data_IF_207855286273
#
_entry.id   IF_207855286273
#
_cell.length_a   1.000
_cell.length_b   1.000
_cell.length_c   1.000
_cell.angle_alpha   90.00
_cell.angle_beta   90.00
_cell.angle_gamma   90.00
#
_symmetry.space_group_name_H-M   'P 1'
#
loop_
_entity.id
_entity.type
_entity.pdbx_description
1 polymer ?
#
# COMPACT_ATOMS: atom_id res chain seq x y z
N UNK A 1 -22.15 -7.74 3.06
CA UNK A 1 -22.55 -6.64 1.73
C UNK A 1 -21.31 -6.40 0.98
N UNK A 2 -19.87 -5.87 1.43
CA UNK A 2 -19.16 -5.28 0.59
C UNK A 2 -18.57 -6.91 0.22
N UNK A 3 -17.88 -7.86 0.91
CA UNK A 3 -17.12 -8.66 0.92
C UNK A 3 -18.22 -9.43 -0.13
N UNK A 4 -19.33 -9.85 -0.11
CA UNK A 4 -19.76 -10.54 -1.04
C UNK A 4 -20.24 -9.78 -2.46
N UNK A 5 -19.79 -8.70 -2.74
CA UNK A 5 -20.21 -8.36 -3.81
C UNK A 5 -18.91 -8.39 -4.91
N UNK A 6 -17.36 -8.74 -4.01
CA UNK A 6 -16.57 -8.35 -4.58
C UNK A 6 -16.43 -9.87 -4.86
N UNK A 7 -17.10 -11.23 -4.42
CA UNK A 7 -16.63 -12.67 -4.59
C UNK A 7 -17.83 -12.91 -5.80
N UNK A 8 -18.94 -11.90 -5.53
CA UNK A 8 -19.98 -11.98 -6.95
C UNK A 8 -18.95 -12.11 -8.23
N UNK A 9 -18.21 -11.92 -8.39
CA UNK A 9 -17.31 -11.40 -9.59
C UNK A 9 -16.12 -12.51 -9.73
N UNK A 10 -15.64 -13.40 -8.50
CA UNK A 10 -14.99 -14.13 -8.99
C UNK A 10 -15.17 -15.25 -10.02
N UNK A 11 -14.24 -15.30 -11.17
CA UNK A 11 -14.29 -16.56 -11.79
C UNK A 11 -13.54 -17.68 -11.17
N UNK A 12 -13.32 -19.05 -11.85
CA UNK A 12 -13.22 -20.47 -11.85
C UNK A 12 -12.44 -20.79 -11.17
N UNK A 13 -10.96 -19.83 -11.31
CA UNK A 13 -9.67 -20.06 -11.15
C UNK A 13 -9.27 -18.98 -9.59
N UNK A 14 -10.22 -18.47 -9.21
CA UNK A 14 -10.38 -17.58 -8.17
C UNK A 14 -10.38 -16.25 -8.40
N UNK A 15 -9.99 -15.64 -9.05
CA UNK A 15 -9.63 -14.38 -10.18
C UNK A 15 -11.02 -13.46 -9.27
N UNK A 16 -10.79 -12.75 -8.74
CA UNK A 16 -11.76 -11.45 -8.43
C UNK A 16 -11.44 -10.19 -9.03
N UNK A 17 -12.35 -9.45 -9.37
CA UNK A 17 -11.99 -8.36 -10.58
C UNK A 17 -11.61 -7.10 -9.14
N UNK A 18 -10.78 -6.06 -9.52
CA UNK A 18 -10.60 -4.90 -8.75
C UNK A 18 -11.32 -3.97 -8.85
N UNK A 19 -12.12 -4.00 -9.24
CA UNK A 19 -13.45 -2.93 -10.26
C UNK A 19 -14.46 -3.75 -10.67
N UNK A 20 -15.21 -4.13 -9.87
CA UNK A 20 -16.62 -4.57 -10.25
C UNK A 20 -17.64 -3.65 -10.42
N UNK A 21 -17.80 -2.99 -11.59
CA UNK A 21 -18.95 -1.86 -12.16
C UNK A 21 -20.43 -2.99 -11.91
N UNK A 22 -21.46 -2.50 -11.75
CA UNK A 22 -22.54 -2.77 -11.72
C UNK A 22 -23.56 -2.83 -12.77
N UNK A 23 -22.57 -2.12 -13.99
CA UNK A 23 -23.17 -2.36 -15.91
C UNK A 23 -22.06 -3.41 -16.36
N UNK A 24 -21.30 -4.09 -15.36
CA UNK A 24 -19.97 -5.29 -15.78
C UNK A 24 -19.27 -4.97 -16.38
N UNK A 25 -18.49 -3.99 -15.74
CA UNK A 25 -17.59 -3.15 -15.91
C UNK A 25 -16.36 -3.79 -15.39
N UNK A 26 -15.22 -3.98 -15.89
CA UNK A 26 -13.70 -4.80 -15.05
C UNK A 26 -12.72 -4.23 -15.12
N UNK A 27 -11.92 -4.24 -14.39
CA UNK A 27 -10.74 -4.03 -14.09
C UNK A 27 -9.69 -4.51 -14.73
N UNK A 28 -10.01 -5.78 -14.70
CA UNK A 28 -9.00 -6.91 -14.98
C UNK A 28 -7.92 -7.52 -14.52
N UNK A 29 -7.69 -6.89 -13.53
CA UNK A 29 -6.62 -6.98 -12.91
C UNK A 29 -7.18 -7.70 -11.86
N UNK A 30 -6.26 -8.37 -10.42
CA UNK A 30 -6.83 -8.82 -9.09
C UNK A 30 -7.30 -7.89 -8.11
N UNK A 31 -8.08 -8.08 -7.26
CA UNK A 31 -8.33 -7.02 -6.18
C UNK A 31 -7.33 -6.85 -5.35
N UNK A 32 -6.84 -5.79 -4.66
CA UNK A 32 -5.81 -5.66 -3.74
C UNK A 32 -6.42 -6.69 -2.96
N UNK A 33 -5.33 -7.73 -1.96
CA UNK A 33 -5.60 -8.54 -1.29
C UNK A 33 -6.27 -7.83 0.41
N UNK A 34 -7.19 -7.87 0.80
CA UNK A 34 -7.58 -7.20 2.13
C UNK A 34 -9.39 -7.99 2.11
N UNK A 35 -9.28 -8.93 1.04
CA UNK A 35 -11.08 -9.25 1.56
C UNK A 35 -10.91 -10.25 2.74
N UNK A 36 -10.00 -11.21 2.73
CA UNK A 36 -10.49 -11.84 3.58
C UNK A 36 -10.31 -10.77 5.51
N UNK A 37 -9.23 -10.29 5.71
CA UNK A 37 -9.27 -9.11 6.46
C UNK A 37 -10.48 -8.15 6.83
N UNK A 38 -11.27 -8.06 5.88
CA UNK A 38 -12.55 -7.35 5.77
C UNK A 38 -13.52 -8.29 6.21
N UNK A 39 -14.01 -9.52 5.60
CA UNK A 39 -14.51 -10.94 6.20
C UNK A 39 -14.43 -11.64 7.62
N UNK A 40 -12.85 -11.15 8.21
CA UNK A 40 -12.72 -11.27 9.54
C UNK A 40 -12.90 -10.24 10.48
N UNK A 41 -13.04 -9.06 9.94
CA UNK A 41 -13.32 -8.31 10.95
C UNK A 41 -14.80 -7.76 11.01
N UNK A 42 -15.49 -8.13 10.15
CA UNK A 42 -17.21 -8.57 9.91
C UNK A 42 -17.62 -9.49 10.46
N UNK A 43 -16.95 -10.50 10.64
CA UNK A 43 -17.16 -11.61 11.73
C UNK A 43 -17.07 -10.68 12.87
N UNK A 44 -16.10 -10.65 13.30
CA UNK A 44 -15.34 -9.91 15.07
C UNK A 44 -16.84 -9.21 15.34
N UNK A 45 -17.27 -8.10 14.05
CA UNK A 45 -18.08 -7.30 14.72
C UNK A 45 -19.70 -7.62 14.96
N UNK A 46 -19.76 -9.35 14.37
CA UNK A 46 -21.38 -10.05 14.19
C UNK A 46 -21.10 -10.96 14.57
N UNK A 47 -20.40 -11.60 15.17
CA UNK A 47 -20.53 -13.57 15.34
C UNK A 47 -21.06 -14.06 14.51
N UNK A 48 -21.54 -13.90 13.24
CA UNK A 48 -21.66 -14.38 12.02
C UNK A 48 -21.07 -15.70 11.93
N UNK A 49 -20.72 -16.76 12.11
CA UNK A 49 -20.48 -18.03 12.03
C UNK A 49 -20.44 -18.40 10.34
N UNK A 50 -22.22 -18.67 9.99
CA UNK A 50 -22.88 -19.19 8.90
C UNK A 50 -22.25 -18.14 8.16
N UNK A 51 -21.78 -16.51 7.69
CA UNK A 51 -21.56 -16.30 6.97
C UNK A 51 -19.84 -16.31 6.48
N UNK A 52 -19.02 -16.72 8.14
CA UNK A 52 -17.88 -16.90 7.63
C UNK A 52 -17.47 -18.20 6.71
N UNK A 53 -18.14 -19.53 6.99
CA UNK A 53 -18.27 -20.26 6.18
C UNK A 53 -18.66 -20.37 4.90
N UNK A 54 -19.71 -19.44 4.26
CA UNK A 54 -20.03 -19.40 3.33
C UNK A 54 -19.02 -18.37 2.46
N UNK A 55 -18.30 -17.46 3.20
CA UNK A 55 -16.68 -16.53 2.41
C UNK A 55 -15.43 -17.93 2.50
N UNK A 56 -15.26 -17.94 3.44
CA UNK A 56 -14.29 -19.03 3.52
C UNK A 56 -13.20 -19.97 1.86
N UNK A 57 -14.74 -20.40 1.50
CA UNK A 57 -13.76 -20.95 0.68
C UNK A 57 -12.98 -20.00 -1.08
N UNK A 58 -14.49 -19.39 -1.33
CA UNK A 58 -14.00 -18.33 -2.27
C UNK A 58 -12.89 -17.11 -2.03
N UNK A 59 -12.48 -17.14 -0.90
CA UNK A 59 -11.62 -15.93 -0.10
C UNK A 59 -10.12 -17.02 -0.13
N UNK A 60 -10.18 -18.44 -0.05
CA UNK A 60 -9.38 -19.27 -0.17
C UNK A 60 -8.22 -19.25 -1.14
N UNK A 61 -9.91 -18.89 -2.29
CA UNK A 61 -9.38 -19.30 -3.99
C UNK A 61 -8.92 -18.44 -4.54
N UNK A 62 -9.13 -17.18 -4.30
CA UNK A 62 -8.91 -15.48 -4.41
C UNK A 62 -7.55 -15.56 -3.81
N UNK A 63 -7.40 -16.00 -2.83
CA UNK A 63 -5.36 -16.03 -2.13
C UNK A 63 -4.52 -16.54 -3.23
N UNK A 64 -5.22 -17.80 -3.16
CA UNK A 64 -5.00 -18.79 -4.20
C UNK A 64 -3.90 -18.28 -5.21
N UNK A 65 -4.76 -17.47 -6.01
CA UNK A 65 -4.56 -16.95 -7.26
C UNK A 65 -3.78 -16.07 -7.48
N UNK A 66 -3.27 -15.34 -6.25
CA UNK A 66 -2.48 -14.24 -6.61
C UNK A 66 -0.77 -15.23 -6.44
N UNK A 67 -0.36 -16.07 -6.35
CA UNK A 67 0.53 -16.96 -6.61
C UNK A 67 0.30 -17.76 -7.94
N UNK A 68 0.00 -17.40 -8.80
CA UNK A 68 -0.33 -17.95 -9.95
C UNK A 68 1.22 -17.68 -11.12
N UNK A 69 1.50 -18.27 -11.52
CA UNK A 69 2.37 -17.51 -12.49
C UNK A 69 1.94 -16.45 -13.27
N UNK A 70 0.99 -15.80 -13.56
CA UNK A 70 0.54 -14.64 -13.60
C UNK A 70 0.92 -13.13 -13.08
N UNK A 71 1.15 -13.93 -11.94
CA UNK A 71 1.13 -12.74 -10.62
C UNK A 71 2.62 -12.86 -9.93
N UNK A 72 3.39 -14.01 -9.99
CA UNK A 72 4.56 -14.65 -9.36
C UNK A 72 5.24 -15.01 -10.56
N UNK A 73 5.73 -13.75 -11.11
CA UNK A 73 5.96 -13.98 -12.35
C UNK A 73 7.52 -14.75 -12.61
N UNK A 74 8.39 -15.05 -11.59
CA UNK A 74 9.67 -15.58 -11.00
C UNK A 74 9.93 -16.55 -10.74
N UNK A 75 8.92 -17.08 -9.87
CA UNK A 75 7.90 -17.98 -9.13
C UNK A 75 8.91 -18.46 -7.54
N UNK A 76 9.23 -17.40 -7.52
CA UNK A 76 9.70 -17.69 -6.14
C UNK A 76 8.88 -17.42 -4.75
N UNK A 77 7.58 -17.57 -5.55
CA UNK A 77 6.54 -17.53 -4.27
C UNK A 77 6.66 -15.99 -3.51
N UNK A 78 6.62 -14.61 -4.66
CA UNK A 78 6.07 -13.45 -3.96
C UNK A 78 5.76 -12.70 -5.26
N UNK A 79 4.02 -12.57 -5.28
CA UNK A 79 4.00 -12.09 -6.51
C UNK A 79 3.98 -10.13 -6.34
N UNK A 80 3.94 -9.83 -7.80
CA UNK A 80 3.98 -9.02 -7.97
C UNK A 80 2.74 -7.91 -8.38
N UNK A 81 2.17 -7.17 -8.31
CA UNK A 81 1.62 -5.77 -9.16
C UNK A 81 1.43 -6.37 -10.45
N UNK A 82 0.37 -6.10 -10.77
CA UNK A 82 0.12 -5.95 -12.30
C UNK A 82 -0.31 -4.54 -12.76
N UNK A 83 -0.94 -4.11 -12.11
CA UNK A 83 -1.60 -2.41 -12.10
C UNK A 83 -1.58 -1.08 -10.96
N UNK A 84 -0.48 0.35 -11.11
CA UNK A 84 -0.68 1.12 -10.22
C UNK A 84 -2.16 0.90 -8.91
N UNK A 85 -3.35 0.88 -10.24
CA UNK A 85 -4.25 1.04 -9.66
C UNK A 85 -4.79 -0.16 -8.49
N UNK A 86 -3.94 -1.12 -7.90
CA UNK A 86 -3.96 -2.07 -6.92
C UNK A 86 -3.46 -1.90 -5.73
N UNK A 87 -2.50 -0.43 -6.14
CA UNK A 87 -1.97 -0.50 -5.01
C UNK A 87 -2.28 0.68 -3.41
N UNK A 88 -3.76 1.48 -4.40
CA UNK A 88 -4.74 2.17 -3.08
C UNK A 88 -3.82 3.79 -3.33
N UNK A 89 -2.32 3.64 -4.20
CA UNK A 89 -1.72 5.03 -4.06
C UNK A 89 -1.06 5.05 -5.54
N UNK A 90 -2.52 5.49 -6.26
CA UNK A 90 -2.55 5.35 -7.84
C UNK A 90 -1.94 6.44 -8.42
N UNK A 91 -1.34 7.46 -7.39
CA UNK A 91 -0.17 8.69 -8.05
C UNK A 91 1.32 8.37 -7.37
N UNK A 92 1.52 7.03 -7.38
CA UNK A 92 2.94 6.59 -6.62
C UNK A 92 4.13 7.36 -7.82
N UNK A 93 5.11 7.95 -7.32
CA UNK A 93 5.94 8.29 -8.15
C UNK A 93 6.90 7.20 -8.94
N UNK A 94 6.82 6.09 -8.35
CA UNK A 94 7.93 5.20 -8.99
C UNK A 94 7.17 4.34 -10.29
N UNK A 95 5.71 4.49 -10.30
CA UNK A 95 4.79 3.33 -11.73
C UNK A 95 4.41 4.53 -12.29
N UNK A 96 3.87 5.64 -11.83
CA UNK A 96 3.32 6.86 -12.90
C UNK A 96 3.98 7.14 -13.65
N UNK A 97 2.86 7.65 -15.09
CA UNK A 97 3.51 8.18 -16.37
C UNK A 97 3.11 9.64 -16.21
N UNK A 98 2.01 10.10 -15.35
CA UNK A 98 1.10 11.42 -15.50
C UNK A 98 2.10 12.55 -15.27
N UNK A 99 3.40 12.40 -15.13
CA UNK A 99 3.94 13.58 -14.78
C UNK A 99 5.25 12.84 -15.27
N UNK A 100 6.00 14.41 -15.80
CA UNK A 100 7.76 14.07 -16.73
C UNK A 100 8.93 13.70 -15.66
N UNK A 101 8.30 14.32 -14.58
CA UNK A 101 9.29 13.95 -12.94
C UNK A 101 9.34 12.71 -12.68
N UNK A 102 8.04 11.74 -12.39
CA UNK A 102 8.02 10.54 -12.51
C UNK A 102 8.71 9.63 -12.67
N UNK A 103 8.94 8.25 -12.36
CA UNK A 103 10.05 7.21 -13.07
C UNK A 103 9.12 6.52 -14.43
N UNK A 104 7.77 5.98 -13.80
CA UNK A 104 6.98 5.35 -14.66
C UNK A 104 7.76 3.71 -14.62
N UNK A 105 8.08 3.31 -13.83
CA UNK A 105 8.86 2.00 -13.88
C UNK A 105 7.06 0.63 -13.82
N UNK A 106 7.78 -0.34 -14.94
CA UNK A 106 6.70 -1.42 -14.92
C UNK A 106 6.36 -1.64 -13.74
N UNK A 107 5.16 -1.65 -12.99
CA UNK A 107 5.49 -1.95 -11.51
C UNK A 107 5.21 -3.72 -11.07
N UNK A 108 5.04 -4.47 -12.85
CA UNK A 108 5.06 -5.67 -12.85
C UNK A 108 6.76 -6.61 -12.83
N UNK A 109 7.34 -5.86 -12.65
CA UNK A 109 8.93 -6.22 -12.27
C UNK A 109 9.41 -5.67 -11.04
N UNK A 110 8.45 -5.24 -10.07
CA UNK A 110 9.47 -4.91 -8.90
C UNK A 110 8.59 -5.50 -8.12
N UNK A 111 9.07 -6.46 -6.72
CA UNK A 111 8.42 -6.67 -5.91
C UNK A 111 8.18 -5.43 -4.85
N UNK A 112 6.91 -5.52 -4.14
CA UNK A 112 6.56 -4.42 -3.33
C UNK A 112 6.35 -4.97 -1.82
N UNK A 113 7.35 -4.62 -0.77
CA UNK A 113 6.58 -5.14 0.84
C UNK A 113 5.78 -4.93 1.36
N UNK A 114 4.85 -4.25 0.29
CA UNK A 114 3.29 -3.23 0.74
C UNK A 114 2.56 -4.58 0.33
N UNK A 115 3.06 -5.15 -0.53
CA UNK A 115 2.07 -6.31 -1.42
C UNK A 115 2.34 -7.70 -0.51
N UNK A 116 3.70 -7.95 -0.12
CA UNK A 116 4.21 -9.36 0.65
C UNK A 116 3.12 -8.98 2.17
N UNK A 117 2.91 -7.76 2.69
CA UNK A 117 2.66 -7.64 3.77
C UNK A 117 0.82 -8.18 3.25
N UNK A 118 0.52 -7.96 2.69
CA UNK A 118 -1.04 -7.27 2.70
C UNK A 118 -1.42 -8.99 2.14
N UNK A 119 -0.77 -10.02 1.24
CA UNK A 119 -0.95 -10.75 1.66
C UNK A 119 -0.38 -11.46 3.07
N UNK A 120 0.53 -11.34 3.22
CA UNK A 120 0.30 -12.31 4.70
C UNK A 120 -0.21 -12.12 5.81
N UNK A 121 -0.91 -10.60 5.82
CA UNK A 121 -2.14 -10.09 6.83
C UNK A 121 -3.58 -11.03 6.12
N UNK A 122 -3.68 -11.21 4.89
CA UNK A 122 -4.52 -11.58 4.50
C UNK A 122 -4.41 -13.29 4.69
N UNK A 123 -3.42 -13.58 4.65
CA UNK A 123 -2.90 -15.27 5.31
C UNK A 123 -3.62 -15.72 6.53
N UNK A 124 -2.90 -14.36 7.19
CA UNK A 124 -3.36 -14.60 8.83
C UNK A 124 -4.92 -14.46 9.28
N UNK A 125 -4.81 -13.85 8.32
CA UNK A 125 -7.10 -14.23 8.45
C UNK A 125 -7.93 -15.20 8.22
N UNK A 126 -7.18 -15.51 7.05
CA UNK A 126 -7.20 -17.57 6.56
C UNK A 126 -7.33 -18.38 7.69
N UNK A 127 -5.67 -18.46 7.95
CA UNK A 127 -5.67 -19.27 9.82
C UNK A 127 -7.04 -19.14 10.52
N UNK A 128 -7.10 -17.79 11.11
CA UNK A 128 -7.65 -17.26 12.40
C UNK A 128 -9.58 -18.05 11.38
N UNK A 129 -9.38 -17.57 10.36
CA UNK A 129 -11.03 -18.88 9.92
C UNK A 129 -10.98 -20.35 9.59
N UNK A 130 -9.70 -20.53 9.46
CA UNK A 130 -10.32 -22.18 9.03
C UNK A 130 -9.82 -22.52 10.47
N UNK A 131 -8.76 -22.21 11.43
CA UNK A 131 -9.16 -22.75 12.74
C UNK A 131 -10.69 -22.39 13.56
N UNK A 132 -11.34 -21.31 13.13
CA UNK A 132 -12.76 -21.16 13.42
C UNK A 132 -13.75 -22.01 13.50
N UNK A 133 -13.16 -22.63 11.91
CA UNK A 133 -14.30 -23.36 10.84
C UNK A 133 -13.76 -24.60 11.37
N UNK A 134 -12.80 -25.40 11.64
CA UNK A 134 -11.96 -27.08 11.78
C UNK A 134 -11.57 -26.93 10.71
N UNK A 135 -11.62 -26.31 9.77
CA UNK A 135 -10.73 -26.46 8.27
C UNK A 135 -8.93 -26.60 8.13
N UNK A 136 -8.76 -28.00 8.69
CA UNK A 136 -7.61 -28.35 9.29
C UNK A 136 -6.03 -28.48 7.91
N UNK A 137 -6.85 -28.70 7.20
CA UNK A 137 -6.04 -29.23 5.75
C UNK A 137 -5.60 -28.19 5.47
N UNK A 138 -6.22 -26.78 5.39
CA UNK A 138 -5.69 -25.41 4.74
C UNK A 138 -4.54 -25.02 5.01
N UNK A 139 -4.69 -25.41 7.07
CA UNK A 139 -3.90 -24.38 7.78
C UNK A 139 -2.61 -24.58 7.33
N UNK A 140 -1.45 -25.73 7.57
CA UNK A 140 -0.79 -26.23 6.86
C UNK A 140 0.31 -24.95 5.58
N UNK A 141 -0.34 -25.21 4.50
CA UNK A 141 -0.27 -24.25 3.20
C UNK A 141 -0.31 -23.20 3.20
N UNK A 142 -1.38 -22.40 4.33
CA UNK A 142 -1.30 -20.71 4.68
C UNK A 142 -0.30 -20.50 5.67
N UNK A 143 0.21 -21.36 6.51
CA UNK A 143 1.60 -21.05 7.54
C UNK A 143 2.72 -21.31 6.36
N UNK A 144 2.60 -22.61 6.07
CA UNK A 144 4.05 -21.99 5.23
C UNK A 144 4.03 -20.83 4.34
N UNK A 145 3.25 -20.31 3.61
CA UNK A 145 3.07 -19.28 2.47
C UNK A 145 3.32 -18.02 3.38
N UNK A 146 2.52 -18.02 5.03
CA UNK A 146 3.04 -16.65 5.70
C UNK A 146 4.24 -16.79 6.05
N UNK A 147 4.61 -17.82 6.35
CA UNK A 147 6.59 -17.43 7.01
C UNK A 147 7.38 -16.83 5.53
N UNK A 148 7.03 -17.80 4.60
CA UNK A 148 7.75 -17.14 3.15
C UNK A 148 7.14 -15.66 2.67
N UNK A 149 6.07 -15.06 3.00
CA UNK A 149 5.85 -13.78 2.28
C UNK A 149 6.48 -12.68 3.79
N UNK A 150 6.22 -13.75 4.87
CA UNK A 150 7.44 -12.30 6.28
C UNK A 150 8.90 -12.56 5.91
N UNK A 151 9.68 -13.39 5.52
CA UNK A 151 10.93 -13.35 4.93
C UNK A 151 11.38 -12.36 4.34
N UNK A 152 10.49 -12.54 3.12
CA UNK A 152 10.58 -11.98 1.87
C UNK A 152 10.58 -10.23 2.34
N UNK A 153 9.11 -10.03 2.93
CA UNK A 153 9.32 -8.98 3.04
C UNK A 153 10.11 -8.17 4.56
N UNK A 154 10.94 -9.30 5.18
CA UNK A 154 12.17 -8.73 6.14
C UNK A 154 13.70 -8.43 4.90
N UNK A 155 13.57 -9.27 3.60
CA UNK A 155 14.51 -8.98 2.93
C UNK A 155 14.43 -7.56 2.39
N UNK A 156 13.48 -7.24 2.39
CA UNK A 156 12.85 -5.71 1.80
C UNK A 156 13.70 -4.56 2.90
N UNK A 157 13.99 -4.87 4.07
CA UNK A 157 14.58 -4.01 4.87
C UNK A 157 15.81 -3.66 4.74
N UNK A 158 16.09 -1.96 4.84
CA UNK A 158 17.36 -1.13 4.35
C UNK A 158 17.80 -0.71 5.47
N UNK A 159 18.87 -1.13 6.26
CA UNK A 159 19.36 -0.68 7.78
C UNK A 159 19.65 0.55 7.80
N UNK A 160 20.28 0.84 7.02
CA UNK A 160 20.98 2.40 6.50
C UNK A 160 19.72 3.76 6.58
N UNK A 161 18.82 3.41 5.83
CA UNK A 161 17.70 4.38 5.61
C UNK A 161 16.83 4.40 6.91
N UNK A 162 16.69 3.22 6.99
CA UNK A 162 15.78 2.50 8.30
C UNK A 162 14.42 2.60 7.85
N UNK A 163 14.60 1.86 7.00
CA UNK A 163 12.58 1.92 5.71
C UNK A 163 13.16 0.56 5.48
N UNK A 164 11.92 -0.42 4.86
CA UNK A 164 11.76 -1.01 3.48
C UNK A 164 11.80 -0.28 2.61
N UNK A 165 12.38 -1.32 1.44
CA UNK A 165 12.76 -0.71 0.12
C UNK A 165 12.08 -1.60 -1.03
N UNK A 166 11.74 -0.76 -2.02
CA UNK A 166 11.43 -2.05 -3.17
C UNK A 166 11.99 -3.19 -3.63
N UNK A 167 12.24 -3.53 -4.27
CA UNK A 167 13.19 -4.95 -5.05
C UNK A 167 12.74 -4.92 -6.55
N UNK A 168 13.91 -5.13 -7.16
CA UNK A 168 13.77 -5.73 -8.67
C UNK A 168 13.52 -7.15 -8.30
N UNK A 169 12.55 -7.41 -9.15
CA UNK A 169 11.69 -8.93 -9.37
C UNK A 169 12.87 -9.98 -9.41
N UNK A 170 13.46 -9.95 -10.34
CA UNK A 170 14.70 -10.87 -10.93
C UNK A 170 15.51 -10.82 -10.22
N UNK A 171 16.18 -10.39 -9.62
CA UNK A 171 17.81 -9.84 -8.97
C UNK A 171 17.59 -9.69 -7.34
N UNK A 172 16.43 -9.54 -6.79
CA UNK A 172 15.96 -9.36 -5.37
C UNK A 172 16.42 -8.01 -4.63
N UNK A 173 17.18 -7.12 -5.39
CA UNK A 173 17.81 -5.67 -4.81
C UNK A 173 16.80 -4.94 -5.22
N UNK A 174 17.76 -4.08 -4.06
CA UNK A 174 17.10 -2.17 -3.71
C UNK A 174 17.96 -1.56 -4.39
N UNK A 175 18.68 -1.48 -5.75
CA UNK A 175 19.63 -0.70 -6.33
C UNK A 175 18.99 0.71 -6.21
N UNK A 176 19.61 2.18 -6.19
CA UNK A 176 19.70 3.00 -6.23
C UNK A 176 19.93 3.56 -8.38
N UNK A 177 18.60 4.85 -8.64
CA UNK A 177 19.00 5.21 -10.34
C UNK A 177 20.52 5.97 -10.19
N UNK A 178 20.16 4.68 -11.44
CA UNK A 178 21.64 5.85 -12.04
C UNK A 178 21.28 6.57 -13.71
N UNK A 179 21.81 7.76 -14.15
CA UNK A 179 21.49 7.96 -15.59
C UNK A 179 22.72 7.47 -16.25
N UNK A 180 22.37 7.10 -17.53
CA UNK A 180 23.23 6.27 -18.20
C UNK A 180 23.49 7.01 -19.91
N UNK A 181 22.15 7.94 -20.26
CA UNK A 181 22.68 8.50 -21.12
C UNK A 181 21.54 9.48 -21.55
N UNK A 182 21.56 10.29 -22.26
CA UNK A 182 20.17 11.22 -22.79
C UNK A 182 20.73 11.65 -24.49
N UNK A 183 19.65 11.72 -25.08
CA UNK A 183 19.35 11.71 -27.22
C UNK A 183 18.66 12.56 -26.87
N UNK A 184 18.68 13.25 -28.03
CA UNK A 184 17.37 13.95 -29.20
C UNK A 184 17.11 12.93 -30.56
N UNK A 185 15.71 12.75 -30.20
CA UNK A 185 15.45 11.95 -31.44
C UNK A 185 15.97 10.28 -31.53
N UNK A 186 15.72 9.62 -32.94
CA UNK A 186 16.29 8.08 -32.89
C UNK A 186 17.68 8.15 -33.14
N UNK A 187 18.17 7.13 -32.57
CA UNK A 187 19.53 6.35 -33.43
C UNK A 187 20.15 5.09 -32.17
N UNK A 188 21.51 5.34 -32.42
CA UNK A 188 21.94 4.42 -31.30
C UNK A 188 22.90 5.26 -30.12
N UNK A 189 23.01 4.18 -29.05
CA UNK A 189 24.01 4.64 -28.08
C UNK A 189 24.70 3.52 -27.76
N UNK A 190 26.92 3.83 -27.90
CA UNK A 190 27.12 2.68 -27.60
C UNK A 190 27.32 3.00 -25.72
N UNK A 191 26.94 2.42 -25.22
CA UNK A 191 27.28 2.60 -23.73
C UNK A 191 28.67 1.40 -22.90
N UNK A 192 28.56 0.82 -23.44
CA UNK A 192 30.39 -0.08 -23.11
C UNK A 192 30.52 0.12 -21.41
N UNK A 193 29.66 -0.41 -20.75
CA UNK A 193 29.35 -0.51 -19.52
C UNK A 193 29.41 -1.74 -18.62
N UNK A 194 29.79 -2.01 -17.50
CA UNK A 194 29.74 -3.52 -16.71
C UNK A 194 28.92 -3.09 -15.45
N UNK A 195 28.17 -4.03 -15.07
CA UNK A 195 28.10 -3.91 -13.34
C UNK A 195 28.32 -4.68 -12.70
N UNK A 196 28.49 -4.52 -10.99
CA UNK A 196 28.89 -5.43 -10.44
C UNK A 196 28.13 -6.34 -9.72
N UNK A 197 26.77 -6.02 -9.65
CA UNK A 197 25.26 -6.65 -9.85
C UNK A 197 24.57 -6.11 -11.03
N UNK A 198 23.34 -7.43 -11.54
CA UNK A 198 22.74 -7.24 -12.38
C UNK A 198 21.88 -5.92 -12.48
N UNK A 199 21.66 -5.14 -13.60
CA UNK A 199 20.36 -3.87 -13.19
C UNK A 199 19.43 -4.17 -14.68
N UNK A 200 18.60 -3.71 -13.92
CA UNK A 200 17.14 -3.14 -15.32
C UNK A 200 17.25 -2.09 -15.62
N UNK A 201 16.79 -1.68 -16.71
CA UNK A 201 16.94 -0.62 -17.76
C UNK A 201 15.54 -0.09 -17.76
N UNK A 202 15.61 1.66 -17.68
CA UNK A 202 14.35 2.37 -17.93
C UNK A 202 14.60 3.24 -19.10
N UNK A 203 13.87 3.11 -19.87
CA UNK A 203 14.08 4.05 -21.14
C UNK A 203 12.86 5.04 -20.61
N UNK A 204 12.99 6.37 -20.81
CA UNK A 204 12.04 7.32 -20.42
C UNK A 204 11.87 7.83 -21.84
N UNK A 205 10.55 8.79 -22.67
CA UNK A 205 10.91 9.64 -23.52
C UNK A 205 9.67 10.99 -23.37
N UNK A 206 10.08 12.16 -23.75
CA UNK A 206 9.53 12.78 -23.96
C UNK A 206 9.03 13.44 -25.23
N UNK A 207 8.31 13.21 -25.78
CA UNK A 207 8.08 14.34 -26.96
C UNK A 207 7.13 16.04 -26.51
N UNK A 208 7.28 16.59 -27.82
CA UNK A 208 7.24 18.13 -27.62
C UNK A 208 5.65 18.25 -28.21
N UNK A 209 4.78 17.11 -29.11
CA UNK A 209 3.51 17.24 -29.94
C UNK A 209 2.41 16.71 -29.18
N UNK A 210 2.66 15.57 -28.29
CA UNK A 210 1.46 15.20 -27.85
C UNK A 210 1.27 14.15 -29.16
N UNK A 211 2.06 13.47 -29.74
CA UNK A 211 1.90 12.65 -31.11
C UNK A 211 2.31 11.80 -30.61
N UNK A 212 1.51 10.34 -31.05
CA UNK A 212 2.16 9.10 -30.40
C UNK A 212 3.56 8.72 -31.51
N UNK A 213 4.30 7.86 -30.98
CA UNK A 213 5.47 7.45 -31.45
C UNK A 213 5.29 5.92 -31.81
N UNK A 214 5.99 5.38 -32.82
CA UNK A 214 6.24 4.08 -33.21
C UNK A 214 7.51 3.80 -32.61
N UNK A 215 7.70 3.53 -31.25
CA UNK A 215 8.81 3.58 -30.78
C UNK A 215 9.23 2.06 -30.49
N UNK A 216 10.45 1.84 -30.85
CA UNK A 216 11.40 0.66 -30.62
C UNK A 216 12.50 1.05 -30.27
N UNK A 217 12.88 -0.22 -29.00
CA UNK A 217 14.27 0.08 -28.30
C UNK A 217 14.64 -1.58 -28.68
N UNK A 218 16.34 -1.72 -29.13
CA UNK A 218 16.64 -2.44 -29.23
C UNK A 218 18.27 -2.32 -27.89
N UNK A 219 18.05 -3.56 -26.65
CA UNK A 219 19.03 -2.91 -26.38
C UNK A 219 19.91 -4.39 -26.37
N UNK A 220 21.16 -4.36 -26.19
CA UNK A 220 22.50 -5.23 -26.68
C UNK A 220 23.15 -5.10 -25.16
N UNK A 221 23.57 -6.36 -25.06
CA UNK A 221 23.97 -6.40 -23.29
C UNK A 221 24.78 -7.90 -23.14
N UNK A 222 24.83 -8.43 -22.40
CA UNK A 222 25.01 -9.38 -21.24
C UNK A 222 24.67 -9.38 -20.28
N UNK A 223 23.73 -11.10 -19.80
CA UNK A 223 22.98 -11.18 -18.73
C UNK A 223 23.50 -12.56 -18.19
N UNK A 224 22.90 -13.24 -17.23
CA UNK A 224 23.18 -14.13 -16.58
C UNK A 224 22.95 -15.37 -17.21
N UNK A 225 22.42 -14.91 -18.34
CA UNK A 225 22.19 -16.13 -19.33
C UNK A 225 23.17 -16.02 -20.66
N UNK A 226 23.89 -14.87 -20.77
CA UNK A 226 24.88 -14.91 -21.84
C UNK A 226 24.48 -13.84 -22.35
N UNK A 227 24.74 -13.20 -24.02
CA UNK A 227 24.80 -12.33 -24.71
C UNK A 227 23.53 -12.23 -25.07
N UNK A 228 22.75 -11.40 -24.73
CA UNK A 228 21.12 -11.13 -24.96
C UNK A 228 20.57 -9.51 -26.07
N UNK A 229 19.91 -9.60 -26.92
CA UNK A 229 19.16 -8.75 -27.51
C UNK A 229 18.29 -8.42 -27.33
N UNK A 230 17.30 -7.77 -26.57
CA UNK A 230 16.16 -7.46 -26.50
C UNK A 230 15.77 -6.75 -27.09
N UNK A 231 14.19 -6.97 -27.85
CA UNK A 231 13.58 -5.94 -28.26
C UNK A 231 12.61 -5.15 -27.75
N UNK A 232 12.07 -4.06 -27.64
CA UNK A 232 10.76 -3.75 -26.51
C UNK A 232 10.42 -2.91 -28.33
N UNK A 233 9.26 -3.36 -28.35
CA UNK A 233 8.02 -2.85 -29.20
C UNK A 233 6.90 -1.87 -28.57
N UNK A 234 6.23 -1.44 -29.36
CA UNK A 234 5.23 -0.46 -29.46
C UNK A 234 4.08 -0.71 -28.50
N UNK A 235 3.56 -2.07 -28.15
CA UNK A 235 3.10 -2.72 -27.28
C UNK A 235 3.06 -2.76 -25.97
N UNK A 236 4.51 -2.59 -25.65
CA UNK A 236 5.54 -2.98 -24.29
C UNK A 236 5.49 -1.26 -23.46
N UNK A 237 5.28 -0.48 -24.54
CA UNK A 237 5.64 1.21 -24.04
C UNK A 237 4.23 1.92 -23.24
N UNK A 238 4.64 1.95 -22.17
CA UNK A 238 3.33 2.69 -21.73
C UNK A 238 3.30 4.44 -22.12
N UNK A 239 2.29 4.92 -22.36
CA UNK A 239 2.24 6.27 -23.11
C UNK A 239 1.07 6.95 -21.94
N UNK A 240 1.50 8.41 -21.36
CA UNK A 240 1.09 8.94 -21.34
C UNK A 240 0.91 10.40 -22.00
N UNK A 241 -0.31 11.12 -23.05
CA UNK A 241 0.34 12.22 -23.01
C UNK A 241 1.42 12.59 -23.82
N UNK A 242 2.19 13.58 -23.25
CA UNK A 242 3.82 13.39 -23.79
C UNK A 242 5.02 12.60 -23.36
N UNK A 243 4.56 11.52 -22.30
CA UNK A 243 5.55 10.94 -21.84
C UNK A 243 5.06 9.59 -22.12
N UNK A 244 6.45 8.63 -22.37
CA UNK A 244 6.49 7.16 -22.45
C UNK A 244 7.71 6.84 -20.90
N UNK A 245 7.26 5.40 -20.73
CA UNK A 245 8.19 4.68 -20.55
C UNK A 245 8.21 3.51 -20.96
N UNK A 246 9.35 2.80 -20.60
CA UNK A 246 9.95 1.70 -20.65
C UNK A 246 10.44 0.84 -19.83
N UNK A 247 10.53 -0.50 -19.28
CA UNK A 247 11.28 -0.93 -18.50
C UNK A 247 11.73 -2.01 -19.20
N UNK A 248 13.42 -3.16 -19.07
CA UNK A 248 13.85 -3.93 -19.72
C UNK A 248 13.20 -4.79 -18.94
N UNK A 249 12.48 -5.88 -19.97
CA UNK A 249 12.25 -7.12 -19.57
C UNK A 249 13.40 -7.91 -18.43
N UNK A 250 14.75 -8.13 -19.24
CA UNK A 250 15.70 -8.41 -18.94
C UNK A 250 16.31 -7.49 -18.00
N UNK A 251 17.53 -8.10 -17.12
CA UNK A 251 18.44 -7.42 -16.51
C UNK A 251 19.92 -7.77 -16.93
N UNK A 252 20.59 -6.67 -16.70
CA UNK A 252 22.12 -6.42 -17.68
C UNK A 252 23.46 -6.73 -16.43
N UNK A 253 24.39 -7.15 -16.89
CA UNK A 253 25.61 -7.64 -16.26
C UNK A 253 26.52 -6.50 -16.78
N UNK A 254 26.17 -6.45 -18.51
CA UNK A 254 27.14 -5.38 -19.34
C UNK A 254 25.37 -4.81 -20.35
N UNK A 255 26.55 -3.93 -20.73
CA UNK A 255 25.41 -2.84 -21.58
C UNK A 255 26.31 -2.42 -22.35
N UNK A 256 26.26 -2.84 -24.20
CA UNK A 256 26.67 -2.70 -25.40
C UNK A 256 26.55 -1.41 -25.89
N UNK A 257 25.04 -1.76 -26.20
CA UNK A 257 24.21 -0.76 -27.18
C UNK A 257 22.93 -0.75 -27.21
N UNK A 258 22.47 0.58 -27.07
CA UNK A 258 20.65 0.60 -26.96
C UNK A 258 20.46 1.29 -28.43
N UNK A 259 19.80 1.09 -29.16
CA UNK A 259 19.26 1.42 -30.40
C UNK A 259 17.76 1.70 -30.08
N UNK A 260 17.13 3.23 -30.44
CA UNK A 260 16.19 3.62 -30.48
C UNK A 260 15.95 4.07 -31.57
N UNK A 261 14.51 3.60 -32.08
CA UNK A 261 14.19 3.75 -33.66
C UNK A 261 12.47 4.55 -32.88
N UNK A 262 11.96 5.35 -34.36
CA UNK A 262 10.63 5.67 -34.28
C UNK A 262 10.30 6.98 -33.70
N UNK A 263 11.45 7.94 -33.29
CA UNK A 263 11.33 8.94 -32.46
C UNK A 263 11.82 10.43 -33.23
N UNK A 264 11.01 11.42 -33.33
CA UNK A 264 11.28 12.68 -33.60
C UNK A 264 12.76 13.50 -33.32
N UNK A 265 13.48 14.46 -34.52
CA UNK A 265 14.58 14.72 -33.82
C UNK A 265 14.69 15.85 -32.80
N UNK A 266 13.16 16.29 -32.32
CA UNK A 266 12.70 16.81 -31.01
C UNK A 266 12.61 16.43 -29.54
N UNK A 267 12.08 14.85 -30.00
CA UNK A 267 11.77 13.86 -28.77
C UNK A 267 13.06 13.72 -28.09
N UNK A 268 12.63 14.17 -26.83
CA UNK A 268 14.04 13.68 -26.00
C UNK A 268 13.71 12.27 -25.17
N UNK A 269 15.15 11.39 -25.31
CA UNK A 269 14.86 10.25 -24.06
C UNK A 269 16.33 10.15 -23.56
N UNK A 270 16.04 9.44 -22.25
CA UNK A 270 16.81 9.56 -20.99
C UNK A 270 16.65 8.13 -20.71
N UNK A 271 18.02 7.24 -20.85
CA UNK A 271 18.14 5.89 -20.44
C UNK A 271 18.96 5.89 -18.80
N UNK A 272 18.49 5.56 -18.30
CA UNK A 272 18.70 4.95 -16.50
C UNK A 272 18.66 3.14 -16.23
N UNK A 273 19.20 3.02 -15.02
CA UNK A 273 18.69 2.09 -14.37
C UNK A 273 17.64 2.39 -13.34
N UNK A 274 16.67 1.79 -13.16
CA UNK A 274 15.16 1.55 -12.15
C UNK A 274 16.08 1.90 -10.99
N UNK A 275 15.68 2.93 -9.94
CA UNK A 275 15.41 3.41 -8.77
C UNK A 275 14.48 2.86 -8.10
N UNK A 276 15.15 2.13 -6.83
CA UNK A 276 14.04 1.19 -6.16
C UNK A 276 14.30 1.58 -4.96
N UNK A 277 15.03 2.75 -4.73
CA UNK A 277 15.63 3.62 -2.88
C UNK A 277 14.35 4.51 -2.98
N UNK A 278 13.32 4.89 -3.75
CA UNK A 278 12.41 5.64 -2.98
C UNK A 278 11.32 5.23 -2.31
N UNK A 279 11.18 5.72 -1.24
CA UNK A 279 10.50 6.09 0.41
C UNK A 279 9.16 6.56 0.12
N UNK A 280 8.02 5.75 -0.04
CA UNK A 280 6.56 5.90 -0.04
C UNK A 280 5.82 5.30 0.91
N UNK A 281 4.73 6.29 1.70
CA UNK A 281 4.01 5.69 2.71
C UNK A 281 3.63 4.18 2.93
N UNK A 282 3.45 3.80 1.67
CA UNK A 282 3.27 1.97 1.62
C UNK A 282 4.07 1.20 2.13
N UNK A 283 5.30 1.77 2.42
CA UNK A 283 6.69 0.85 3.13
C UNK A 283 6.40 1.03 4.56
N UNK A 284 5.59 1.57 5.12
CA UNK A 284 5.22 1.20 6.51
C UNK A 284 4.03 -0.12 6.66
N UNK A 285 3.63 -0.50 5.72
CA UNK A 285 2.49 -1.46 5.68
C UNK A 285 3.04 -2.96 6.41
N UNK A 286 4.15 -3.04 6.47
CA UNK A 286 4.87 -4.01 7.07
C UNK A 286 3.78 -4.05 8.73
N UNK A 287 4.20 -3.12 8.96
CA UNK A 287 3.46 -2.73 10.92
C UNK A 287 2.28 -3.09 10.88
N UNK A 288 1.81 -2.75 9.54
CA UNK A 288 -0.05 -2.94 9.80
C UNK A 288 0.14 -4.45 10.07
N UNK A 289 0.92 -5.41 8.74
CA UNK A 289 0.61 -6.76 9.01
C UNK A 289 1.25 -7.32 10.08
N UNK A 290 1.98 -6.68 11.34
CA UNK A 290 2.90 -7.35 12.14
C UNK A 290 4.06 -8.41 11.91
N UNK A 291 4.66 -8.00 10.94
CA UNK A 291 5.37 -8.47 10.37
C UNK A 291 7.14 -8.00 11.12
N UNK A 292 7.60 -6.87 11.39
CA UNK A 292 8.92 -6.75 11.72
C UNK A 292 9.06 -7.21 13.36
N UNK A 293 10.05 -7.66 13.95
CA UNK A 293 10.59 -7.54 15.10
C UNK A 293 10.87 -5.88 15.90
N UNK A 294 10.22 -6.25 16.97
CA UNK A 294 10.27 -5.07 18.10
C UNK A 294 11.63 -3.86 17.53
N UNK A 295 12.41 -4.13 18.28
CA UNK A 295 13.56 -3.51 17.66
C UNK A 295 13.54 -3.09 15.96
N UNK A 296 13.20 -4.11 14.85
CA UNK A 296 13.11 -3.00 13.57
C UNK A 296 11.88 -2.44 13.38
N UNK A 297 10.62 -2.39 13.77
CA UNK A 297 9.55 -1.74 13.90
C UNK A 297 9.77 -0.55 14.62
N UNK A 298 10.53 -0.74 15.82
CA UNK A 298 10.94 0.92 16.46
C UNK A 298 11.77 1.42 15.84
N UNK A 299 12.84 1.22 15.07
CA UNK A 299 13.34 2.18 13.62
C UNK A 299 13.08 2.14 13.02
N UNK A 300 12.26 1.77 12.63
CA UNK A 300 10.84 2.29 11.55
C UNK A 300 10.43 3.58 11.88
N UNK A 301 9.62 3.22 13.15
CA UNK A 301 8.72 3.68 13.84
C UNK A 301 9.38 5.71 14.35
N UNK A 302 10.48 5.40 14.94
CA UNK A 302 10.99 6.37 15.52
C UNK A 302 12.06 7.00 14.54
N UNK A 303 12.75 6.07 13.56
CA UNK A 303 14.22 6.73 12.73
C UNK A 303 13.11 7.12 11.25
N UNK A 304 11.81 6.40 11.01
CA UNK A 304 11.35 6.56 9.31
C UNK A 304 10.08 7.17 9.63
N UNK A 305 9.08 7.11 10.12
CA UNK A 305 7.97 7.43 10.34
C UNK A 305 7.62 8.41 10.93
N UNK A 306 8.21 8.93 11.70
CA UNK A 306 8.04 9.99 13.14
C UNK A 306 9.06 11.62 12.61
N UNK A 307 9.92 11.10 11.77
CA UNK A 307 10.90 11.94 11.22
C UNK A 307 10.37 13.16 10.48
N UNK A 308 10.20 14.16 10.90
CA UNK A 308 9.72 15.69 10.74
C UNK A 308 10.23 15.95 8.98
N UNK A 309 11.45 15.78 8.70
CA UNK A 309 12.21 15.90 7.87
C UNK A 309 11.88 15.08 6.97
N UNK A 310 10.90 14.09 6.87
CA UNK A 310 10.59 12.99 5.99
C UNK A 310 9.04 12.80 5.96
N UNK A 311 8.46 12.39 6.95
CA UNK A 311 7.47 11.88 6.63
C UNK A 311 6.06 12.62 7.56
N UNK A 312 6.66 12.95 8.82
CA UNK A 312 5.88 13.46 9.99
C UNK A 312 5.54 14.68 9.97
N UNK A 313 4.04 15.33 9.28
CA UNK A 313 3.88 16.96 9.12
C UNK A 313 3.17 17.08 10.06
N UNK A 314 2.47 18.57 10.39
CA UNK A 314 1.72 19.08 11.26
C UNK A 314 0.30 18.58 11.00
N UNK A 315 -0.24 18.04 9.71
CA UNK A 315 -1.62 17.24 9.02
C UNK A 315 -1.42 16.06 8.83
N UNK A 316 -0.44 15.03 9.39
CA UNK A 316 -0.07 13.86 9.43
C UNK A 316 1.66 13.39 8.36
N UNK A 317 1.24 11.94 7.97
CA UNK A 317 1.89 11.22 7.41
C UNK A 317 2.19 11.41 5.68
N UNK A 318 3.01 12.50 5.41
CA UNK A 318 2.51 12.50 3.49
C UNK A 318 3.35 11.30 2.99
N UNK A 319 3.33 11.20 1.56
CA UNK A 319 2.57 10.47 1.12
C UNK A 319 4.29 9.74 0.35
N UNK A 320 4.97 10.47 0.43
CA UNK A 320 6.25 10.46 -0.11
C UNK A 320 7.63 10.93 1.17
N UNK A 321 8.74 10.65 1.03
CA UNK A 321 9.74 10.72 2.62
C UNK A 321 10.50 12.12 1.96
N UNK A 322 10.30 12.65 0.56
CA UNK A 322 11.06 13.48 -0.03
C UNK A 322 10.07 14.22 -1.06
N UNK A 323 10.14 15.86 -1.55
CA UNK A 323 10.10 16.03 -2.58
C UNK A 323 10.77 16.33 -3.77
N UNK A 324 10.75 15.75 -4.59
CA UNK A 324 11.64 15.68 -5.92
C UNK A 324 11.74 16.67 -6.60
N UNK A 325 10.57 17.52 -7.12
CA UNK A 325 10.68 18.93 -7.77
C UNK A 325 9.18 19.68 -7.05
N UNK A 326 9.00 21.10 -7.20
CA UNK A 326 8.06 22.26 -7.07
C UNK A 326 6.36 20.87 -7.22
N UNK A 327 6.25 20.38 -8.64
CA UNK A 327 5.31 20.16 -9.11
C UNK A 327 4.65 18.75 -8.81
N UNK A 328 5.90 18.10 -8.00
CA UNK A 328 5.67 16.63 -7.09
C UNK A 328 4.67 17.31 -5.78
N UNK A 329 4.70 18.34 -5.37
CA UNK A 329 4.03 18.97 -4.47
C UNK A 329 2.77 18.08 -3.92
N UNK A 330 1.68 18.20 -4.76
CA UNK A 330 0.36 17.99 -4.22
C UNK A 330 0.27 16.21 -4.23
N UNK A 331 0.92 15.51 -5.18
CA UNK A 331 1.47 14.20 -4.56
C UNK A 331 2.14 13.66 -3.54
N UNK A 332 3.68 14.49 -3.24
CA UNK A 332 4.44 13.88 -2.40
C UNK A 332 3.88 14.18 -0.71
N UNK A 333 3.92 15.51 -1.01
CA UNK A 333 2.51 15.90 0.19
C UNK A 333 1.32 16.14 0.43
N UNK A 334 0.85 15.14 0.00
CA UNK A 334 -0.50 14.47 -0.15
C UNK A 334 -0.58 13.38 1.16
N UNK A 335 -1.73 13.77 1.96
CA UNK A 335 -2.21 12.42 3.46
C UNK A 335 -3.21 12.37 3.13
N UNK A 336 -3.43 11.12 2.55
CA UNK A 336 -4.28 9.90 2.30
C UNK A 336 -4.71 9.32 3.71
N UNK A 337 -6.31 9.56 4.16
CA UNK A 337 -6.58 8.42 5.03
C UNK A 337 -6.61 7.52 5.17
N UNK A 338 -6.88 6.57 4.40
CA UNK A 338 -6.77 4.95 3.99
C UNK A 338 -5.14 4.82 4.83
N UNK A 339 -4.26 5.59 4.45
CA UNK A 339 -2.93 4.81 4.36
C UNK A 339 -2.78 5.81 5.87
N UNK A 340 -3.47 6.81 6.40
CA UNK A 340 -3.35 7.17 8.12
C UNK A 340 -4.07 5.58 8.77
N UNK A 341 -4.92 5.26 8.40
CA UNK A 341 -5.76 4.30 9.08
C UNK A 341 -4.73 2.94 9.00
N UNK A 342 -3.53 2.53 8.08
CA UNK A 342 -3.10 1.17 7.93
C UNK A 342 -1.90 1.51 8.55
N UNK A 343 -1.06 2.90 9.10
CA UNK A 343 -0.20 3.55 9.83
C UNK A 343 -0.60 2.92 11.02
N UNK A 344 -1.72 3.81 11.50
CA UNK A 344 -2.30 4.11 12.99
C UNK A 344 -2.61 2.53 13.45
N UNK A 345 -2.96 1.74 12.75
CA UNK A 345 -3.03 0.21 13.30
C UNK A 345 -1.53 -0.70 13.16
N UNK A 346 -0.81 -0.09 12.06
CA UNK A 346 0.46 -0.70 12.53
C UNK A 346 1.23 -0.27 13.90
N UNK A 347 0.97 1.13 14.43
CA UNK A 347 1.28 1.33 15.61
C UNK A 347 0.77 0.98 16.63
N UNK A 348 -0.56 1.00 16.61
CA UNK A 348 -1.43 0.29 18.14
C UNK A 348 -0.61 -0.99 18.08
N UNK A 349 -0.33 -1.53 17.33
CA UNK A 349 -0.10 -3.22 17.00
C UNK A 349 1.28 -3.52 17.79
N UNK A 350 2.26 -2.59 17.60
CA UNK A 350 3.22 -2.41 18.54
C UNK A 350 3.40 -1.41 19.71
N UNK A 351 2.30 -1.21 20.48
CA UNK A 351 1.70 -0.54 21.57
C UNK A 351 2.30 0.95 20.93
N UNK A 352 2.62 1.47 20.14
CA UNK A 352 2.82 3.48 19.94
C UNK A 352 1.55 4.11 20.11
N UNK A 353 0.74 4.27 21.08
CA UNK A 353 -0.88 4.51 21.64
C UNK A 353 -0.84 6.26 20.96
N UNK A 354 0.56 6.46 21.96
CA UNK A 354 0.43 8.12 21.91
C UNK A 354 0.52 8.33 20.64
N UNK A 355 1.24 7.77 19.86
CA UNK A 355 1.61 8.42 18.67
C UNK A 355 0.64 7.78 17.70
N UNK A 356 0.16 6.94 17.74
CA UNK A 356 -1.51 6.50 16.88
C UNK A 356 -2.48 7.94 17.43
N UNK A 357 -2.75 8.04 18.51
CA UNK A 357 -3.64 9.29 18.69
C UNK A 357 -2.74 10.82 18.71
N UNK A 358 -1.73 10.79 18.19
CA UNK A 358 -1.16 12.36 17.75
C UNK A 358 -1.50 12.26 16.36
N UNK A 359 -1.42 11.15 15.49
CA UNK A 359 -1.42 10.78 14.06
C UNK A 359 -2.89 11.25 13.77
N UNK A 360 -3.79 10.57 14.67
CA UNK A 360 -5.01 11.34 14.33
C UNK A 360 -5.76 12.73 14.56
N UNK A 361 -4.82 13.21 15.36
CA UNK A 361 -4.92 14.04 15.96
C UNK A 361 -4.77 14.98 14.60
N UNK A 362 -3.72 15.13 14.06
CA UNK A 362 -3.05 16.00 13.09
C UNK A 362 -3.62 15.77 11.88
N UNK A 363 -4.65 14.68 11.67
CA UNK A 363 -5.20 14.19 10.14
C UNK A 363 -6.74 14.61 10.69
N UNK A 364 -7.07 14.81 11.67
CA UNK A 364 -8.28 15.26 12.09
C UNK A 364 -8.27 17.01 12.05
N UNK A 365 -6.95 17.58 12.34
CA UNK A 365 -7.08 19.13 11.83
C UNK A 365 -6.78 19.53 10.56
N UNK A 366 -6.40 18.72 9.48
CA UNK A 366 -7.04 18.81 8.31
C UNK A 366 -8.81 19.08 8.02
N UNK A 367 -9.47 17.87 8.75
CA UNK A 367 -10.24 17.78 8.00
C UNK A 367 -10.89 18.71 8.81
N UNK A 368 -11.00 18.84 9.61
CA UNK A 368 -11.67 19.95 10.84
C UNK A 368 -11.46 21.60 9.96
N UNK A 369 -9.82 21.66 9.62
CA UNK A 369 -9.65 23.28 8.63
C UNK A 369 -10.62 23.09 7.90
N UNK A 370 -10.93 21.97 6.80
CA UNK A 370 -11.65 21.87 5.60
C UNK A 370 -13.00 21.86 5.73
N UNK A 371 -13.57 21.03 6.64
CA UNK A 371 -15.33 21.28 7.12
C UNK A 371 -15.69 22.18 7.42
N UNK A 372 -14.49 23.22 8.11
CA UNK A 372 -15.08 24.82 8.77
C UNK A 372 -14.85 25.68 7.92
N UNK A 373 -13.72 25.76 6.73
CA UNK A 373 -13.92 27.11 5.56
C UNK A 373 -14.53 26.71 4.34
N UNK A 374 -14.57 24.91 3.69
CA UNK A 374 -14.95 24.55 2.93
C UNK A 374 -16.24 23.55 3.08
N UNK A 375 -16.45 23.40 4.31
CA UNK A 375 -18.15 22.76 4.40
C UNK A 375 -17.74 21.06 3.37
N UNK A 376 -16.55 20.48 3.74
CA UNK A 376 -16.14 19.37 2.57
C UNK A 376 -15.17 18.81 3.35
N UNK A 377 -15.35 17.44 2.52
CA UNK A 377 -14.35 16.17 2.70
C UNK A 377 -13.52 16.49 1.70
N UNK A 378 -11.93 16.36 1.47
CA UNK A 378 -11.46 16.20 0.24
C UNK A 378 -10.87 14.27 -0.05
N UNK A 379 -10.63 14.09 -1.32
CA UNK A 379 -9.73 13.04 -1.42
C UNK A 379 -8.40 12.66 -0.50
N UNK A 380 -7.78 13.76 -0.26
CA UNK A 380 -6.80 13.85 0.59
C UNK A 380 -6.38 15.22 0.99
N UNK A 381 -5.16 15.49 2.11
CA UNK A 381 -5.03 16.74 2.41
C UNK A 381 -3.76 17.23 2.01
N UNK A 382 -3.18 18.51 2.23
CA UNK A 382 -1.72 18.92 1.99
C UNK A 382 -1.35 18.88 3.86
N UNK A 383 0.15 18.17 3.41
CA UNK A 383 0.99 17.36 4.80
C UNK A 383 0.91 18.84 5.50
N UNK A 384 1.33 19.71 4.99
CA UNK A 384 2.06 21.10 5.37
C UNK A 384 1.05 22.31 6.01
N UNK A 385 0.35 22.56 5.27
CA UNK A 385 -0.79 23.13 5.07
C UNK A 385 -2.64 22.92 5.42
N UNK A 386 -2.45 21.81 4.89
CA UNK A 386 -3.97 21.14 5.50
C UNK A 386 -5.32 21.39 4.63
N UNK A 387 -4.88 21.61 3.42
CA UNK A 387 -5.56 22.25 2.61
C UNK A 387 -6.06 20.96 2.03
N UNK A 388 -7.54 20.67 1.16
CA UNK A 388 -8.37 19.87 0.62
C UNK A 388 -7.56 19.83 -0.66
N UNK A 389 -6.93 18.52 -1.16
CA UNK A 389 -6.66 18.27 -2.59
C UNK A 389 -7.75 17.00 -3.28
N UNK A 390 -8.07 16.98 -4.54
CA UNK A 390 -8.60 16.21 -5.33
C UNK A 390 -10.39 16.03 -5.22
N UNK A 391 -10.86 15.57 -5.15
CA UNK A 391 -12.21 15.71 -5.51
C UNK A 391 -13.01 15.91 -3.96
N UNK A 392 -14.18 16.59 -3.73
CA UNK A 392 -14.60 17.22 -3.25
C UNK A 392 -15.40 16.07 -2.45
N UNK A 393 -16.04 15.49 -1.16
CA UNK A 393 -16.99 14.86 -0.62
C UNK A 393 -16.62 13.42 -1.16
N UNK A 394 -15.14 12.79 -1.52
CA UNK A 394 -14.48 12.01 -1.19
C UNK A 394 -14.52 10.79 -0.68
N UNK A 395 -15.24 9.99 -0.51
CA UNK A 395 -15.22 8.52 0.10
C UNK A 395 -13.67 8.67 1.20
N UNK A 396 -12.75 8.58 0.02
CA UNK A 396 -11.19 8.26 0.56
C UNK A 396 -10.83 9.58 1.88
N UNK A 397 -11.75 10.59 1.79
CA UNK A 397 -11.34 11.79 2.73
C UNK A 397 -12.25 11.53 4.31
N UNK A 398 -12.74 10.89 4.30
CA UNK A 398 -13.10 10.80 5.33
C UNK A 398 -12.72 10.79 7.04
N UNK A 399 -13.47 10.91 7.88
CA UNK A 399 -12.39 11.01 8.87
C UNK A 399 -12.27 9.66 9.74
N UNK A 400 -11.06 9.10 9.95
CA UNK A 400 -11.03 7.73 10.35
C UNK A 400 -11.28 6.95 11.26
N UNK A 401 -12.74 6.83 11.65
CA UNK A 401 -13.33 6.72 13.25
C UNK A 401 -12.93 4.99 13.43
N UNK A 402 -12.95 4.41 12.86
CA UNK A 402 -12.18 2.85 12.95
C UNK A 402 -10.95 3.15 13.89
N UNK A 403 -9.92 3.65 13.14
CA UNK A 403 -8.57 3.62 14.03
C UNK A 403 -8.82 4.51 15.25
N UNK A 404 -9.97 6.29 14.94
CA UNK A 404 -9.96 6.75 16.24
C UNK A 404 -10.47 5.60 17.69
N UNK A 405 -11.31 5.01 17.32
CA UNK A 405 -12.12 4.07 17.99
C UNK A 405 -11.24 2.93 18.92
N UNK A 406 -10.28 2.53 17.92
CA UNK A 406 -9.37 1.67 18.07
C UNK A 406 -8.16 1.94 19.29
N UNK A 407 -7.90 3.35 18.71
CA UNK A 407 -6.85 3.92 19.29
C UNK A 407 -7.62 4.15 21.10
N UNK A 408 -8.58 4.82 21.30
CA UNK A 408 -9.24 4.84 22.32
C UNK A 408 -9.36 3.27 23.20
N UNK A 409 -9.15 2.76 22.31
CA UNK A 409 -9.45 1.29 22.95
C UNK A 409 -10.75 1.23 23.56
N UNK A 410 -11.90 1.10 22.38
CA UNK A 410 -13.04 1.05 22.56
C UNK A 410 -14.00 0.07 21.30
N UNK A 411 -13.97 -0.77 21.45
CA UNK A 411 -14.99 -1.86 20.46
C UNK A 411 -16.50 -2.02 20.84
N UNK A 412 -17.37 -2.18 19.73
CA UNK A 412 -18.49 -2.23 20.40
C UNK A 412 -18.74 -3.51 19.74
N UNK A 413 -20.17 -4.52 20.37
CA UNK A 413 -20.60 -5.99 20.08
C UNK A 413 -21.54 -5.86 20.07
N UNK A 414 -21.91 -7.11 19.41
CA UNK A 414 -23.54 -7.60 19.35
C UNK A 414 -23.98 -7.44 20.99
N UNK A 415 -25.82 -7.48 20.97
CA UNK A 415 -26.24 -7.74 22.37
C UNK A 415 -25.76 -6.28 23.38
N UNK A 416 -24.81 -4.64 22.64
CA UNK A 416 -24.80 -4.04 23.40
C UNK A 416 -23.97 -4.41 24.68
N UNK A 417 -23.00 -5.23 23.95
CA UNK A 417 -21.77 -5.29 24.83
C UNK A 417 -20.36 -4.97 24.13
N UNK A 418 -19.72 -4.13 25.23
CA UNK A 418 -18.23 -3.18 25.17
C UNK A 418 -17.34 -4.18 25.13
N UNK A 419 -16.10 -4.56 24.48
CA UNK A 419 -14.45 -4.32 25.25
C UNK A 419 -14.09 -3.43 24.79
N UNK A 420 -13.74 -3.11 26.24
CA UNK A 420 -12.33 -2.13 26.67
C UNK A 420 -11.09 -2.34 26.86
N UNK A 421 -10.22 -1.74 26.38
CA UNK A 421 -8.65 -2.20 26.16
C UNK A 421 -8.05 -0.66 26.48
N UNK A 422 -6.46 -1.23 27.23
CA UNK A 422 -6.02 0.12 27.34
C UNK A 422 -6.49 1.10 28.71
N UNK A 423 -5.81 2.44 28.29
CA UNK A 423 -6.23 3.74 28.50
C UNK A 423 -6.52 4.74 28.11
N UNK A 424 -7.02 6.00 28.06
CA UNK A 424 -7.32 7.12 27.06
C UNK A 424 -5.83 7.56 26.49
N UNK A 425 -5.38 7.71 25.49
CA UNK A 425 -3.87 8.23 24.94
C UNK A 425 -4.73 9.42 24.57
N UNK A 426 -5.88 9.80 24.42
CA UNK A 426 -5.33 11.44 23.78
C UNK A 426 -5.61 12.44 25.22
N UNK A 427 -5.27 13.87 25.00
CA UNK A 427 -5.42 14.46 26.56
C UNK A 427 -6.21 15.13 26.89
N UNK A 428 -7.49 14.21 26.68
CA UNK A 428 -9.26 15.45 26.82
C UNK A 428 -9.66 13.95 27.32
N UNK A 429 -10.56 14.41 27.85
CA UNK A 429 -11.91 13.65 28.05
C UNK A 429 -12.56 12.89 27.02
N UNK A 430 -13.05 11.56 26.34
CA UNK A 430 -13.66 10.97 25.37
C UNK A 430 -14.83 10.62 25.40
N UNK A 431 -15.94 11.31 24.98
CA UNK A 431 -17.49 10.22 24.91
C UNK A 431 -17.34 9.72 23.69
N UNK A 432 -18.29 8.42 23.51
CA UNK A 432 -18.65 8.29 22.30
C UNK A 432 -19.85 7.50 23.03
N UNK A 433 -21.21 7.60 22.03
CA UNK A 433 -22.45 7.12 21.85
C UNK A 433 -22.76 6.04 20.45
N UNK A 434 -23.08 5.10 20.79
CA UNK A 434 -23.91 4.45 19.91
C UNK A 434 -24.69 3.44 20.58
N UNK A 435 -25.79 3.29 19.35
CA UNK A 435 -27.19 2.78 19.72
C UNK A 435 -27.88 2.79 20.93
N UNK A 436 -26.99 3.52 21.99
CA UNK A 436 -28.32 4.20 23.27
C UNK A 436 -26.85 3.79 24.04
N UNK A 437 -25.49 3.07 24.48
CA UNK A 437 -24.36 2.79 25.09
C UNK A 437 -23.80 4.27 25.10
N UNK A 438 -23.14 4.81 25.78
CA UNK A 438 -22.53 5.94 26.39
C UNK A 438 -21.32 5.06 26.81
N UNK A 439 -19.94 5.54 25.92
CA UNK A 439 -18.40 5.19 26.91
C UNK A 439 -17.78 6.82 26.80
N UNK A 440 -17.53 6.79 28.29
CA UNK A 440 -16.41 7.86 28.14
C UNK A 440 -15.58 7.64 29.03
N UNK A 441 -14.22 7.51 28.13
CA UNK A 441 -13.06 7.60 28.84
C UNK A 441 -12.06 8.76 29.07
N UNK A 442 -11.70 9.00 30.09
CA UNK A 442 -10.84 9.89 31.25
C UNK A 442 -9.56 9.50 30.91
N UNK A 443 -8.53 10.68 31.71
CA UNK A 443 -7.06 9.58 32.04
C UNK A 443 -6.92 8.53 32.86
N UNK A 444 -7.63 8.08 33.50
CA UNK A 444 -7.26 6.87 34.67
C UNK A 444 -8.87 5.69 35.13
N UNK A 445 -9.51 6.29 34.12
CA UNK A 445 -11.29 6.00 34.24
C UNK A 445 -12.10 5.83 33.10
N UNK A 446 -12.88 4.76 33.17
CA UNK A 446 -13.80 4.55 31.97
C UNK A 446 -15.03 4.71 32.55
N UNK A 447 -16.16 5.05 32.25
CA UNK A 447 -17.43 4.90 32.99
C UNK A 447 -18.84 4.47 31.35
N UNK A 448 -19.54 3.42 31.57
CA UNK A 448 -20.19 2.86 30.55
C UNK A 448 -21.49 2.72 31.31
N UNK A 449 -22.37 3.32 30.38
CA UNK A 449 -23.59 3.90 30.54
C UNK A 449 -24.82 2.85 29.44
N UNK A 450 -25.45 2.14 29.89
CA UNK A 450 -25.94 1.34 29.19
C UNK A 450 -27.29 1.80 28.37
N UNK A 451 -28.25 1.47 27.50
CA UNK A 451 -29.56 1.95 26.94
C UNK A 451 -30.25 2.00 27.95
N UNK A 452 -30.23 1.24 29.18
CA UNK A 452 -31.29 1.03 30.33
C UNK A 452 -31.00 2.11 31.21
N UNK A 453 -29.87 2.68 31.12
CA UNK A 453 -29.35 3.68 31.88
C UNK A 453 -28.40 3.45 33.48
N UNK A 454 -28.16 1.77 33.44
CA UNK A 454 -27.49 1.35 34.03
C UNK A 454 -25.72 2.23 34.12
N UNK A 455 -25.23 2.38 34.74
CA UNK A 455 -23.72 2.36 34.93
C UNK A 455 -22.50 1.56 35.44
N UNK A 456 -21.58 1.73 34.33
CA UNK A 456 -20.35 0.81 35.11
C UNK A 456 -19.07 1.69 34.89
N UNK A 457 -18.74 1.90 36.33
CA UNK A 457 -17.49 2.85 35.98
C UNK A 457 -16.15 1.92 36.35
N UNK A 458 -15.11 1.99 35.59
CA UNK A 458 -13.95 1.40 35.63
C UNK A 458 -12.46 1.87 35.69
N UNK A 459 -11.69 1.62 36.65
CA UNK A 459 -10.65 1.91 36.33
C UNK A 459 -9.58 1.86 35.15
N UNK A 460 -8.49 2.92 34.89
CA UNK A 460 -7.90 2.13 33.47
C UNK A 460 -6.62 2.36 33.83
N UNK A 461 -5.69 1.35 33.67
CA UNK A 461 -6.13 0.75 32.10
C UNK A 461 -6.49 0.04 32.06
N UNK A 462 -7.98 -0.59 31.90
CA UNK A 462 -8.72 -1.94 31.44
C UNK A 462 -8.60 -2.70 30.60
N UNK A 463 -8.66 -4.08 30.41
CA UNK A 463 -8.71 -4.88 29.40
C UNK A 463 -10.04 -5.74 30.14
N UNK A 464 -11.28 -5.38 29.47
CA UNK A 464 -12.40 -5.77 30.01
C UNK A 464 -13.85 -6.31 29.11
N UNK A 465 -14.19 -7.10 29.11
CA UNK A 465 -15.62 -7.31 28.20
C UNK A 465 -16.57 -6.66 29.30
N UNK A 466 -17.04 -5.64 28.70
CA UNK A 466 -18.41 -5.21 29.59
C UNK A 466 -20.02 -5.59 29.24
N UNK A 467 -20.89 -6.50 29.59
CA UNK A 467 -21.77 -6.60 29.45
C UNK A 467 -23.15 -5.86 30.23
N UNK A 468 -23.83 -5.86 29.13
CA UNK A 468 -25.68 -5.44 29.93
C UNK A 468 -26.20 -6.74 30.96
N UNK A 469 -26.03 -6.79 32.35
CA UNK A 469 -25.78 -7.91 33.07
C UNK A 469 -27.60 -8.24 33.20
#
# INVERSE_FOLDING_TARGET
GLVRNFLSTQEKDGFVDCRPGLAGQRGRWLSPPVLACLAWQAYQATENEAFLAEVFPPLLAFFQAWFAPAHDRDGDGVPEWDHPLQTGFEDNPAFNLWHAWAQGVDIATVESPALAASLYRECRSLIQMAEKLGRSEELEMLQFRAVALRIETEECWNAGSAMYHYRDRDTHRSLAGKALAKRRGSGKLKLKRSYTAPVRLLIRVQTKDKAFRRLEVTIKGQTSSGAQAELIKRQDVQWHMENAALTSREVYTQLNEIEVAGLEPNDQVTISTVDYTQEDQTLFLPLWAGIPEERHAASLIERGLLDTDRFYHPFGVSACASLPCPPAETICLSVQMPWQQLIGEGLLTYGYYSEAAQLIARSMNAVILNLKQQHAFYRAYHAERGVGIGERNALAGLAPLGLFLQTLGVQFLPGSRLRLSGKNPFPWPVTVKYRGLSVTRRSDQSEVTFPDGRTVALSDPSDTLVCPE
#
